data_IF_303844358181
#
_entry.id   IF_303844358181
#
_cell.length_a   1.000
_cell.length_b   1.000
_cell.length_c   1.000
_cell.angle_alpha   90.00
_cell.angle_beta   90.00
_cell.angle_gamma   90.00
#
_symmetry.space_group_name_H-M   'P 1'
#
loop_
_entity.id
_entity.type
_entity.pdbx_description
1 polymer ?
#
# COMPACT_ATOMS: atom_id res chain seq x y z
N UNK A 1 0.41 12.93 -1.32
CA UNK A 1 -0.84 12.20 -0.83
C UNK A 1 -0.04 10.56 -0.95
N UNK A 2 -0.59 9.67 0.19
CA UNK A 2 -0.56 7.81 -0.42
C UNK A 2 -0.15 7.43 -1.19
N UNK A 3 0.31 6.28 -0.84
CA UNK A 3 1.12 5.46 -2.57
C UNK A 3 -0.61 4.52 -2.73
N UNK A 4 -1.22 4.33 -1.62
CA UNK A 4 -2.66 3.44 -1.43
C UNK A 4 -3.29 3.70 -0.50
N UNK A 5 -4.68 3.48 -0.52
CA UNK A 5 -5.78 2.97 0.91
C UNK A 5 -5.38 1.85 1.65
N UNK A 6 -6.18 1.54 3.18
CA UNK A 6 -5.45 0.33 3.67
C UNK A 6 -6.39 -0.50 3.38
N UNK A 7 -7.88 -0.42 2.61
CA UNK A 7 -8.78 -1.59 2.34
C UNK A 7 -8.71 -1.79 1.15
N UNK A 8 -8.78 -0.69 -0.19
CA UNK A 8 -8.64 -0.97 -1.39
C UNK A 8 -6.68 -1.20 -2.15
N UNK A 9 -6.04 -1.05 -1.82
CA UNK A 9 -4.70 -1.36 -1.91
C UNK A 9 -4.39 -1.13 -3.40
N UNK A 10 -4.62 -0.52 -4.21
CA UNK A 10 -4.56 -0.49 -5.46
C UNK A 10 -3.98 0.40 -6.32
N UNK A 11 -3.48 1.28 -5.38
CA UNK A 11 -2.40 2.21 -6.13
C UNK A 11 -2.46 3.42 -7.30
N UNK A 12 -4.11 3.42 -7.14
CA UNK A 12 -4.77 4.06 -8.66
C UNK A 12 -5.08 5.36 -8.41
N UNK A 13 -4.66 5.74 -6.97
CA UNK A 13 -5.73 7.58 -6.99
C UNK A 13 -4.71 8.43 -7.16
N UNK A 14 -3.35 8.18 -6.80
CA UNK A 14 -2.03 9.02 -7.46
C UNK A 14 -2.38 9.21 -9.33
N UNK A 15 -2.01 7.99 -9.61
CA UNK A 15 -1.84 8.06 -11.17
C UNK A 15 -3.13 8.54 -11.95
N UNK A 16 -4.22 8.15 -11.05
CA UNK A 16 -5.76 8.90 -12.09
C UNK A 16 -5.91 10.61 -11.57
N UNK A 17 -5.56 10.96 -10.43
CA UNK A 17 -5.11 12.26 -10.42
C UNK A 17 -4.27 13.28 -11.32
N UNK A 18 -3.22 12.70 -11.18
CA UNK A 18 -2.30 13.24 -12.24
C UNK A 18 -2.31 13.51 -13.03
N UNK A 19 -3.42 12.05 -14.46
CA UNK A 19 -3.69 11.82 -15.18
C UNK A 19 -4.72 13.21 -15.63
N UNK A 20 -5.81 13.47 -14.53
CA UNK A 20 -6.33 14.48 -14.59
C UNK A 20 -6.56 15.92 -14.40
N UNK A 21 -5.09 16.23 -13.79
CA UNK A 21 -4.76 17.51 -13.22
C UNK A 21 -3.73 17.64 -15.17
N UNK A 22 -3.46 16.88 -15.74
CA UNK A 22 -2.03 16.53 -16.76
C UNK A 22 -0.80 17.23 -15.72
N UNK A 23 -0.77 16.06 -14.67
CA UNK A 23 0.81 16.78 -13.91
C UNK A 23 1.23 14.88 -13.87
N UNK A 24 3.05 15.57 -14.36
CA UNK A 24 4.02 14.20 -13.82
C UNK A 24 3.45 13.87 -12.30
N UNK A 25 3.99 12.45 -11.95
CA UNK A 25 3.39 11.50 -11.36
C UNK A 25 4.70 10.74 -11.04
N UNK A 26 5.48 11.29 -9.51
CA UNK A 26 6.21 10.35 -8.89
C UNK A 26 5.79 9.14 -7.58
N UNK A 27 5.72 7.93 -8.13
CA UNK A 27 5.51 6.66 -6.88
C UNK A 27 6.49 6.44 -5.89
N UNK A 28 6.22 5.64 -5.03
CA UNK A 28 6.54 5.05 -3.93
C UNK A 28 8.03 6.20 -3.55
N UNK A 29 7.64 7.25 -3.29
CA UNK A 29 8.88 8.35 -2.81
C UNK A 29 8.87 8.06 -1.07
N UNK A 30 10.50 7.87 -1.01
CA UNK A 30 10.95 7.90 0.30
C UNK A 30 11.45 9.27 0.94
N UNK A 31 11.80 10.28 0.13
CA UNK A 31 12.44 11.08 0.67
C UNK A 31 12.43 12.66 -0.18
N UNK A 32 11.75 13.69 0.08
CA UNK A 32 11.50 15.19 -0.41
C UNK A 32 12.49 16.40 -0.24
N UNK A 33 13.17 17.13 -0.84
CA UNK A 33 14.26 18.21 -0.70
C UNK A 33 13.87 18.74 -1.38
N UNK A 34 13.55 20.65 -0.99
CA UNK A 34 13.67 21.46 -2.05
C UNK A 34 15.48 21.71 -2.56
N UNK A 35 14.86 22.00 -3.94
CA UNK A 35 16.35 22.55 -4.60
C UNK A 35 16.09 24.02 -4.81
N UNK A 36 15.16 24.93 -5.25
CA UNK A 36 14.28 25.63 -5.47
C UNK A 36 13.16 26.49 -4.90
N UNK A 37 11.99 27.32 -5.45
CA UNK A 37 10.95 27.79 -5.43
C UNK A 37 10.45 26.37 -6.31
N UNK A 38 11.27 26.11 -7.59
CA UNK A 38 10.33 25.68 -8.41
C UNK A 38 10.80 24.00 -8.63
N UNK A 39 11.84 23.39 -7.93
CA UNK A 39 12.45 22.23 -8.21
C UNK A 39 12.22 21.65 -7.19
N UNK A 40 12.27 20.49 -6.87
CA UNK A 40 12.11 19.72 -5.67
C UNK A 40 13.19 18.40 -6.36
N UNK A 41 14.05 17.75 -5.61
CA UNK A 41 14.76 16.41 -5.47
C UNK A 41 13.86 15.31 -4.44
N UNK A 42 13.27 14.55 -5.78
CA UNK A 42 12.39 13.18 -5.26
C UNK A 42 13.47 11.92 -5.05
N UNK A 43 13.40 11.28 -3.89
CA UNK A 43 13.90 10.33 -3.47
C UNK A 43 12.81 9.14 -4.03
N UNK A 44 13.19 8.43 -4.68
CA UNK A 44 12.04 7.49 -5.20
C UNK A 44 12.64 5.73 -4.83
N UNK A 45 11.87 5.04 -4.72
CA UNK A 45 12.30 3.05 -4.99
C UNK A 45 11.67 2.49 -5.63
N UNK A 46 11.89 2.11 -6.77
CA UNK A 46 11.41 1.07 -7.35
C UNK A 46 12.32 -0.30 -7.41
N UNK A 47 11.72 -1.07 -7.35
CA UNK A 47 11.92 -2.37 -7.67
C UNK A 47 13.70 -2.76 -7.16
N UNK A 48 13.80 -2.26 -6.19
CA UNK A 48 14.86 -2.70 -5.00
C UNK A 48 16.05 -2.15 -5.46
N UNK A 49 15.95 -0.98 -6.36
CA UNK A 49 16.52 0.36 -7.21
C UNK A 49 16.52 1.44 -6.25
N UNK A 50 16.91 2.49 -6.03
CA UNK A 50 16.66 4.40 -5.42
C UNK A 50 17.02 5.15 -6.38
N UNK A 51 15.98 5.75 -6.84
CA UNK A 51 16.03 6.57 -7.73
C UNK A 51 16.16 8.15 -7.11
N UNK A 52 16.87 9.21 -7.98
CA UNK A 52 17.27 10.21 -7.01
C UNK A 52 16.72 11.31 -8.62
N UNK A 53 15.77 11.97 -8.82
CA UNK A 53 14.92 12.92 -9.78
C UNK A 53 15.29 14.14 -8.99
N UNK A 54 15.47 15.26 -10.46
CA UNK A 54 15.10 16.91 -9.76
C UNK A 54 13.90 17.28 -11.23
N UNK A 55 12.73 17.26 -9.95
CA UNK A 55 11.03 17.77 -10.77
C UNK A 55 10.69 18.82 -10.40
N UNK A 56 10.30 19.23 -11.26
CA UNK A 56 9.67 20.80 -11.49
C UNK A 56 7.94 20.57 -10.80
N UNK A 57 7.74 21.70 -9.94
CA UNK A 57 6.39 21.77 -9.66
C UNK A 57 5.44 22.34 -10.72
N UNK A 58 4.15 22.11 -10.73
CA UNK A 58 3.44 21.28 -9.79
C UNK A 58 3.50 19.69 -10.21
N UNK A 59 3.39 19.00 -9.38
CA UNK A 59 3.92 16.95 -9.73
C UNK A 59 3.10 16.62 -8.41
N UNK A 60 2.66 15.55 -8.76
CA UNK A 60 1.73 14.61 -7.95
C UNK A 60 3.14 13.55 -7.46
N UNK A 61 2.97 13.59 -6.07
CA UNK A 61 3.65 12.40 -5.22
C UNK A 61 3.34 11.66 -4.47
N UNK A 62 2.92 10.39 -4.68
CA UNK A 62 2.62 9.47 -3.84
C UNK A 62 4.00 8.41 -3.35
N UNK A 63 3.64 9.26 -1.81
CA UNK A 63 4.64 8.35 -0.73
C UNK A 63 4.34 7.48 -0.30
N UNK A 64 5.32 6.51 -0.56
CA UNK A 64 5.39 5.33 -0.02
C UNK A 64 6.13 5.19 1.68
N UNK A 65 6.69 3.46 1.63
CA UNK A 65 7.35 3.15 3.00
C UNK A 65 8.64 4.44 3.63
N UNK A 66 7.99 5.74 3.53
CA UNK A 66 9.51 6.79 4.32
C UNK A 66 9.80 6.44 5.22
N UNK A 67 11.22 6.63 5.89
CA UNK A 67 12.14 6.55 7.23
C UNK A 67 10.99 6.99 8.30
N UNK A 68 10.15 8.17 7.90
CA UNK A 68 9.80 8.72 8.88
C UNK A 68 7.83 8.96 8.87
N UNK A 69 7.21 7.67 8.84
CA UNK A 69 5.97 7.42 8.71
C UNK A 69 5.62 7.24 9.65
N UNK A 70 5.85 7.39 11.22
CA UNK A 70 5.60 7.44 12.00
C UNK A 70 4.33 8.50 12.22
N UNK A 71 2.99 8.38 12.41
CA UNK A 71 2.06 9.31 13.09
C UNK A 71 2.76 9.57 14.26
N UNK A 72 2.40 10.75 14.10
CA UNK A 72 3.10 11.76 15.48
C UNK A 72 1.70 11.74 16.47
N UNK A 73 2.24 11.35 18.04
CA UNK A 73 1.07 11.22 18.99
C UNK A 73 0.51 12.38 19.39
N UNK A 74 -0.45 12.44 19.04
CA UNK A 74 -1.26 14.05 20.10
C UNK A 74 -0.89 13.65 21.39
N UNK A 75 -0.06 14.87 22.12
CA UNK A 75 -0.35 15.36 23.48
C UNK A 75 -1.76 15.48 24.22
N UNK A 76 -1.58 15.70 25.05
CA UNK A 76 -2.73 15.91 26.20
C UNK A 76 -3.49 17.24 25.63
N UNK A 77 -2.51 18.32 26.02
CA UNK A 77 -2.79 19.53 24.79
C UNK A 77 -3.25 19.59 23.96
N UNK A 78 -3.15 18.63 23.15
CA UNK A 78 -3.53 18.72 21.28
C UNK A 78 -4.77 17.87 21.44
N UNK A 79 -5.24 16.75 22.18
CA UNK A 79 -6.07 16.20 22.41
C UNK A 79 -7.42 17.44 23.16
N UNK A 80 -6.95 17.70 24.25
CA UNK A 80 -7.98 19.31 25.11
C UNK A 80 -8.10 20.69 23.66
N UNK A 81 -6.93 20.88 23.10
CA UNK A 81 -7.65 22.27 22.33
C UNK A 81 -7.70 21.57 20.94
N UNK A 82 -7.94 20.50 20.21
CA UNK A 82 -8.19 19.92 19.02
C UNK A 82 -9.68 19.15 18.92
N UNK A 83 -9.57 18.06 19.92
CA UNK A 83 -10.46 17.40 19.98
C UNK A 83 -12.29 17.56 20.22
N UNK A 84 -12.35 18.99 20.15
CA UNK A 84 -14.19 19.39 20.09
C UNK A 84 -13.79 19.96 18.77
N UNK A 85 -13.24 20.09 17.99
CA UNK A 85 -13.60 20.95 16.45
C UNK A 85 -14.19 19.85 15.32
N UNK A 86 -15.05 20.71 15.00
CA UNK A 86 -16.32 20.25 14.38
C UNK A 86 -15.69 19.82 13.41
N UNK A 87 -15.90 18.30 12.61
CA UNK A 87 -15.54 17.94 10.98
C UNK A 87 -16.16 18.53 10.36
N UNK A 88 -16.30 19.55 9.18
CA UNK A 88 -16.75 19.53 8.50
C UNK A 88 -16.87 18.46 7.20
N UNK A 89 -18.80 18.48 7.00
CA UNK A 89 -18.84 17.45 6.31
C UNK A 89 -19.41 18.25 4.83
N UNK A 90 -18.43 17.92 4.03
CA UNK A 90 -18.76 18.28 2.39
C UNK A 90 -19.57 17.35 2.02
N UNK A 91 -20.94 17.57 1.46
CA UNK A 91 -21.33 16.95 0.68
C UNK A 91 -21.23 17.01 -0.86
N UNK A 92 -21.02 15.89 -1.61
CA UNK A 92 -20.87 15.62 -2.82
C UNK A 92 -22.21 15.49 -3.63
N UNK A 93 -21.97 16.21 -4.78
CA UNK A 93 -23.47 16.65 -5.31
C UNK A 93 -24.23 15.12 -6.03
N UNK A 94 -25.47 14.56 -6.03
CA UNK A 94 -25.87 13.42 -5.51
C UNK A 94 -25.81 13.17 -7.17
N UNK A 95 -26.00 13.83 -7.89
CA UNK A 95 -25.98 13.97 -9.59
C UNK A 95 -24.58 13.72 -9.77
N UNK A 96 -23.66 13.85 -9.59
CA UNK A 96 -22.05 13.34 -9.80
C UNK A 96 -21.83 12.27 -9.34
N UNK A 97 -22.77 11.67 -8.06
CA UNK A 97 -22.31 10.28 -7.68
C UNK A 97 -23.03 9.40 -8.63
N UNK A 98 -24.08 10.13 -8.95
CA UNK A 98 -25.13 8.67 -9.51
C UNK A 98 -24.63 8.90 -11.48
N UNK A 99 -23.35 9.86 -11.49
CA UNK A 99 -23.43 9.68 -13.15
C UNK A 99 -21.82 8.99 -13.17
N UNK A 100 -21.67 8.46 -12.29
CA UNK A 100 -20.25 7.42 -12.18
C UNK A 100 -21.25 5.92 -12.30
N UNK A 101 -21.00 5.39 -12.92
CA UNK A 101 -21.57 4.35 -13.52
C UNK A 101 -20.64 3.51 -12.33
N UNK A 102 -21.16 2.16 -11.41
CA UNK A 102 -20.18 1.34 -10.77
C UNK A 102 -20.04 0.21 -11.84
N UNK A 103 -18.40 0.18 -12.34
CA UNK A 103 -18.22 -1.03 -13.02
C UNK A 103 -17.92 -2.18 -12.45
N UNK A 104 -17.87 -2.49 -10.81
CA UNK A 104 -17.70 -3.29 -10.01
C UNK A 104 -19.43 -2.93 -8.84
N UNK A 105 -19.51 -4.38 -9.28
CA UNK A 105 -20.97 -4.58 -8.04
C UNK A 105 -20.05 -5.85 -7.24
N UNK A 106 -20.76 -5.14 -5.97
CA UNK A 106 -19.94 -6.71 -4.83
C UNK A 106 -21.27 -7.62 -4.74
N UNK A 107 -20.60 -9.13 -5.23
CA UNK A 107 -21.59 -9.92 -5.04
C UNK A 107 -21.52 -10.82 -4.28
N UNK A 108 -20.63 -10.83 -3.44
CA UNK A 108 -20.55 -11.58 -1.42
C UNK A 108 -19.72 -11.29 -1.06
N UNK A 109 -19.74 -10.86 0.45
CA UNK A 109 -18.76 -10.51 1.14
C UNK A 109 -18.53 -11.95 2.25
N UNK A 110 -17.61 -12.66 2.11
CA UNK A 110 -17.30 -14.04 2.33
C UNK A 110 -15.92 -13.92 3.82
N UNK A 111 -16.16 -14.15 4.74
CA UNK A 111 -14.51 -14.66 5.53
C UNK A 111 -13.76 -15.31 4.76
N UNK A 112 -12.22 -14.97 4.32
CA UNK A 112 -11.16 -15.91 4.00
C UNK A 112 -11.14 -16.68 4.96
N UNK A 113 -11.47 -18.25 4.85
CA UNK A 113 -11.02 -19.02 5.03
C UNK A 113 -9.24 -19.40 5.16
N UNK A 114 -8.49 -18.50 6.30
CA UNK A 114 -6.88 -18.88 6.17
C UNK A 114 -6.50 -19.97 7.02
N UNK A 115 -7.71 -21.09 7.42
CA UNK A 115 -7.28 -22.14 8.13
C UNK A 115 -6.24 -23.05 7.37
N UNK A 116 -5.34 -23.19 7.89
CA UNK A 116 -4.00 -24.06 7.19
C UNK A 116 -4.24 -25.71 8.16
N UNK A 117 -3.96 -26.60 7.76
CA UNK A 117 -4.07 -28.11 8.07
C UNK A 117 -2.23 -28.28 8.11
N UNK A 118 -1.79 -27.87 9.36
CA UNK A 118 -0.38 -27.85 9.73
C UNK A 118 -0.02 -29.13 10.24
N UNK A 119 0.81 -30.19 9.04
CA UNK A 119 0.72 -31.43 9.42
C UNK A 119 2.61 -31.53 10.40
N UNK A 120 2.40 -32.09 11.40
CA UNK A 120 3.81 -32.24 11.73
C UNK A 120 4.04 -33.31 11.62
N UNK A 121 5.42 -33.30 11.02
CA UNK A 121 6.42 -34.55 11.15
C UNK A 121 7.51 -35.14 11.95
N UNK A 122 6.83 -35.91 12.80
CA UNK A 122 7.41 -36.60 13.41
C UNK A 122 8.60 -37.35 13.07
N UNK A 123 9.81 -37.82 13.95
CA UNK A 123 10.59 -38.49 13.95
C UNK A 123 11.89 -38.05 15.32
N UNK A 124 12.51 -39.31 15.49
CA UNK A 124 13.93 -38.63 16.47
C UNK A 124 14.80 -37.84 16.09
N UNK A 125 15.52 -38.36 14.60
CA UNK A 125 16.44 -37.48 14.06
C UNK A 125 16.04 -36.09 13.40
N UNK A 126 16.82 -35.44 13.08
CA UNK A 126 16.94 -34.60 11.72
C UNK A 126 16.61 -35.61 10.41
N UNK A 127 17.50 -36.23 10.21
CA UNK A 127 17.46 -37.27 9.02
C UNK A 127 16.15 -38.24 8.99
N UNK A 128 15.87 -38.94 9.78
CA UNK A 128 14.17 -39.22 9.81
C UNK A 128 13.31 -38.06 9.67
N UNK A 129 13.04 -36.91 10.07
CA UNK A 129 12.26 -36.19 9.45
C UNK A 129 12.49 -35.99 8.29
N UNK A 130 13.59 -35.60 7.83
CA UNK A 130 13.67 -35.16 6.52
C UNK A 130 13.55 -36.32 5.23
N UNK A 131 13.78 -36.90 5.82
CA UNK A 131 12.98 -38.94 4.69
C UNK A 131 11.82 -38.83 4.61
N UNK A 132 11.31 -39.07 5.92
CA UNK A 132 9.62 -38.84 5.88
C UNK A 132 8.89 -37.54 5.19
N UNK A 133 9.75 -36.30 5.22
CA UNK A 133 9.03 -35.42 4.27
C UNK A 133 9.07 -35.33 3.09
N UNK A 134 10.21 -36.10 2.52
CA UNK A 134 10.77 -36.46 1.48
C UNK A 134 9.61 -37.62 0.20
N UNK A 135 9.52 -38.71 1.26
CA UNK A 135 9.15 -39.59 0.69
C UNK A 135 7.44 -39.49 0.65
N UNK A 136 7.02 -38.87 1.57
CA UNK A 136 5.77 -38.79 1.72
C UNK A 136 4.94 -37.63 1.39
N UNK A 137 5.36 -36.36 1.18
CA UNK A 137 5.15 -35.23 0.24
C UNK A 137 5.85 -34.82 -1.30
N UNK A 138 7.14 -34.79 -1.17
CA UNK A 138 7.84 -34.17 -2.44
C UNK A 138 8.22 -35.07 -3.18
N UNK A 139 8.40 -36.34 -2.95
CA UNK A 139 8.66 -37.41 -4.25
C UNK A 139 7.82 -37.48 -5.34
N UNK A 140 6.55 -37.69 -5.07
CA UNK A 140 5.22 -37.92 -5.84
C UNK A 140 4.95 -36.41 -6.67
N UNK A 141 5.50 -34.83 -5.81
CA UNK A 141 5.49 -33.73 -6.87
C UNK A 141 5.95 -33.62 -7.44
N UNK A 142 7.59 -33.90 -7.34
CA UNK A 142 9.07 -33.94 -8.07
C UNK A 142 8.99 -34.64 -9.59
N UNK A 143 8.11 -35.55 -9.31
CA UNK A 143 8.34 -36.97 -10.12
C UNK A 143 7.17 -36.33 -11.27
N UNK A 144 6.35 -35.13 -11.26
CA UNK A 144 5.45 -34.72 -11.91
C UNK A 144 5.92 -33.41 -12.49
N UNK A 145 6.82 -32.72 -12.31
CA UNK A 145 7.91 -31.62 -12.77
C UNK A 145 8.63 -31.80 -13.90
#
# INVERSE_FOLDING_TARGET
>A
MGTQSSDGSNMKTPLLLAERLGWPCITQVTALEPVDEKHLRVTSQEDGRTAVQIVTVPVVLAVGNAPCAYLRVPTLKDKMKFGKRPIEHISLDRKLAESQSRNVELMELAPIDDSRDTIRIEGETPQEKAEKLYETYLKGRLEKL
#
